data_IF_882248370099
#
_entry.id   IF_882248370099
#
_cell.length_a   1.000
_cell.length_b   1.000
_cell.length_c   1.000
_cell.angle_alpha   90.00
_cell.angle_beta   90.00
_cell.angle_gamma   90.00
#
_symmetry.space_group_name_H-M   'P 1'
#
loop_
_entity.id
_entity.type
_entity.pdbx_description
1 polymer ?
#
# COMPACT_ATOMS: atom_id res chain seq x y z
N UNK A 1 -8.12 -16.16 22.75
CA UNK A 1 -6.75 -16.84 22.65
C UNK A 1 -6.01 -15.41 23.05
N UNK A 2 -4.87 -16.15 23.79
CA UNK A 2 -3.58 -14.83 24.21
C UNK A 2 -3.02 -14.94 22.66
N UNK A 3 -2.61 -13.62 22.18
CA UNK A 3 -1.56 -13.73 21.05
C UNK A 3 -0.48 -12.71 20.89
N UNK A 4 0.38 -13.22 20.55
CA UNK A 4 1.94 -12.43 20.60
C UNK A 4 2.38 -12.52 19.71
N UNK A 5 3.35 -11.60 19.30
CA UNK A 5 4.22 -11.31 17.59
C UNK A 5 4.75 -12.47 17.58
N UNK A 6 5.04 -12.84 16.37
CA UNK A 6 5.85 -14.11 16.15
C UNK A 6 6.27 -13.80 14.63
N UNK A 7 7.27 -12.67 14.57
CA UNK A 7 8.33 -12.87 13.81
C UNK A 7 9.51 -13.50 13.21
N UNK A 8 9.51 -13.57 11.75
CA UNK A 8 10.36 -13.91 11.04
C UNK A 8 10.81 -12.92 9.87
N UNK A 9 11.96 -12.63 9.93
CA UNK A 9 12.77 -11.70 8.98
C UNK A 9 11.41 -10.39 9.19
N UNK A 10 10.91 -10.40 7.99
CA UNK A 10 9.98 -9.67 7.26
C UNK A 10 8.56 -9.79 7.26
N UNK A 11 8.49 -11.02 8.19
CA UNK A 11 6.96 -11.30 8.31
C UNK A 11 6.67 -11.47 9.35
N UNK A 12 5.90 -10.89 10.16
CA UNK A 12 5.09 -11.21 11.02
C UNK A 12 3.48 -12.23 11.06
N UNK A 13 3.96 -13.48 11.36
CA UNK A 13 2.70 -14.76 11.23
C UNK A 13 1.40 -14.99 11.88
N UNK A 14 1.09 -13.62 12.72
CA UNK A 14 0.27 -13.71 13.82
C UNK A 14 -0.20 -12.18 13.64
N UNK A 15 -1.38 -11.66 13.99
CA UNK A 15 -1.99 -10.97 14.27
C UNK A 15 -2.84 -10.64 15.43
N UNK A 16 -2.97 -9.28 16.16
CA UNK A 16 -3.85 -8.86 17.04
C UNK A 16 -4.88 -8.25 16.62
N UNK A 17 -6.25 -8.69 16.56
CA UNK A 17 -7.44 -8.16 16.58
C UNK A 17 -7.86 -7.09 16.93
N UNK A 18 -7.56 -6.20 17.92
CA UNK A 18 -7.74 -5.21 19.27
C UNK A 18 -6.66 -4.44 18.58
N UNK A 19 -5.56 -4.61 18.43
CA UNK A 19 -4.55 -4.08 17.98
C UNK A 19 -5.04 -3.47 16.61
N UNK A 20 -4.98 -4.12 15.76
CA UNK A 20 -5.81 -3.99 14.29
C UNK A 20 -6.57 -3.03 14.30
N UNK A 21 -7.76 -3.11 15.25
CA UNK A 21 -9.04 -2.26 15.48
C UNK A 21 -8.53 -0.67 15.39
N UNK A 22 -7.74 -0.95 16.82
CA UNK A 22 -7.25 0.04 17.77
C UNK A 22 -6.28 1.43 16.29
N UNK A 23 -5.57 0.55 15.64
CA UNK A 23 -4.38 1.43 14.86
C UNK A 23 -5.56 1.59 13.15
N UNK A 24 -6.49 1.26 13.04
CA UNK A 24 -7.45 1.84 12.26
C UNK A 24 -8.04 2.87 12.47
N UNK A 25 -8.58 2.76 14.19
CA UNK A 25 -9.64 4.28 14.67
C UNK A 25 -8.60 4.97 14.95
N UNK A 26 -7.25 4.60 15.31
CA UNK A 26 -6.14 5.73 15.06
C UNK A 26 -5.65 6.50 13.54
N UNK A 27 -6.46 5.97 12.71
CA UNK A 27 -6.12 6.63 11.55
C UNK A 27 -7.32 7.57 11.08
N UNK A 28 -8.47 6.80 11.55
CA UNK A 28 -9.78 7.38 11.30
C UNK A 28 -10.01 8.68 11.91
N UNK A 29 -9.41 8.79 13.54
CA UNK A 29 -9.45 10.03 14.13
C UNK A 29 -8.09 11.26 13.77
N UNK A 30 -7.19 10.25 13.29
CA UNK A 30 -6.08 11.64 12.69
C UNK A 30 -6.69 12.04 11.24
N UNK A 31 -7.71 11.16 10.58
CA UNK A 31 -8.29 12.37 9.04
C UNK A 31 -9.50 13.12 9.87
N UNK A 32 -9.95 12.75 10.99
CA UNK A 32 -11.09 13.67 11.13
C UNK A 32 -10.95 14.99 12.09
N UNK A 33 -9.66 14.53 12.47
CA UNK A 33 -8.88 16.41 12.81
C UNK A 33 -8.57 16.87 11.69
N UNK A 34 -8.45 16.93 10.76
CA UNK A 34 -8.08 17.58 9.49
C UNK A 34 -9.03 18.42 8.62
N UNK A 35 -8.77 19.21 7.70
CA UNK A 35 -10.08 19.62 7.26
C UNK A 35 -11.01 18.58 6.40
N UNK A 36 -12.18 18.78 6.35
CA UNK A 36 -12.96 17.90 5.44
C UNK A 36 -12.80 18.13 3.63
N UNK A 37 -12.68 17.13 3.42
CA UNK A 37 -12.09 16.61 1.75
C UNK A 37 -13.46 16.76 1.01
N UNK A 38 -13.59 17.61 -0.17
CA UNK A 38 -14.96 18.12 -0.62
C UNK A 38 -14.88 16.94 -1.89
N UNK A 39 -14.07 16.28 -2.30
CA UNK A 39 -14.45 15.17 -3.47
C UNK A 39 -13.03 13.76 -2.80
N UNK A 40 -13.55 12.71 -3.54
CA UNK A 40 -14.43 11.90 -4.38
C UNK A 40 -15.41 11.77 -3.32
N UNK A 41 -16.62 11.28 -4.35
CA UNK A 41 -18.40 10.69 -3.40
C UNK A 41 -18.21 9.15 -3.54
N UNK A 42 -17.98 8.61 -4.30
CA UNK A 42 -18.07 7.55 -4.65
C UNK A 42 -16.46 6.45 -5.13
N UNK A 43 -15.96 5.79 -4.42
CA UNK A 43 -14.73 5.16 -4.48
C UNK A 43 -14.38 3.76 -4.45
N UNK A 44 -13.72 2.97 -5.53
CA UNK A 44 -13.29 1.86 -5.33
C UNK A 44 -11.93 1.96 -5.39
N UNK A 45 -11.17 1.05 -4.03
CA UNK A 45 -10.06 0.78 -3.47
C UNK A 45 -9.78 -0.75 -3.84
N UNK A 46 -8.88 -0.66 -4.87
CA UNK A 46 -7.99 -2.25 -5.31
C UNK A 46 -6.82 -2.49 -4.31
N UNK A 47 -6.86 -3.43 -3.38
CA UNK A 47 -6.02 -3.79 -2.17
C UNK A 47 -6.30 -2.39 -1.48
N UNK A 48 -7.04 -2.89 -0.40
CA UNK A 48 -7.67 -2.25 0.48
C UNK A 48 -7.60 -2.59 2.05
N UNK A 49 -6.79 -3.46 2.05
CA UNK A 49 -6.61 -3.93 3.73
C UNK A 49 -5.56 -3.60 4.31
N UNK A 50 -4.67 -3.04 3.74
CA UNK A 50 -3.16 -2.54 4.40
C UNK A 50 -2.96 -1.39 4.03
N UNK A 51 -1.91 -0.81 4.63
CA UNK A 51 -0.85 0.21 4.10
C UNK A 51 -1.84 1.46 3.39
N UNK A 52 -1.13 1.64 2.21
CA UNK A 52 -1.55 2.80 1.86
C UNK A 52 -2.88 2.98 1.06
N UNK A 53 -3.69 1.77 0.80
CA UNK A 53 -4.80 1.62 0.14
C UNK A 53 -5.87 1.42 1.00
N UNK A 54 -5.49 0.76 2.24
CA UNK A 54 -6.73 0.95 3.18
C UNK A 54 -6.64 2.09 3.96
N UNK A 55 -5.61 3.16 4.17
CA UNK A 55 -4.94 4.46 4.13
C UNK A 55 -6.38 5.32 3.27
N UNK A 56 -5.74 5.27 1.97
CA UNK A 56 -7.10 5.40 0.95
C UNK A 56 -8.37 5.46 1.25
N UNK A 57 -8.62 4.29 1.85
CA UNK A 57 -10.05 4.20 1.76
C UNK A 57 -10.56 4.74 2.79
N UNK A 58 -9.83 4.56 4.25
CA UNK A 58 -9.91 5.50 5.38
C UNK A 58 -10.33 6.89 4.91
N UNK A 59 -9.16 7.44 4.11
CA UNK A 59 -9.15 9.29 4.27
C UNK A 59 -10.21 9.35 2.79
N UNK A 60 -10.62 8.30 2.00
CA UNK A 60 -12.26 9.39 1.23
C UNK A 60 -13.44 8.64 1.77
N UNK A 61 -13.28 7.43 2.79
CA UNK A 61 -14.70 7.39 3.42
C UNK A 61 -14.96 8.55 5.05
N UNK A 62 -13.88 8.42 5.75
CA UNK A 62 -13.92 9.85 6.88
C UNK A 62 -13.38 11.09 6.54
N UNK A 63 -12.66 11.57 5.49
CA UNK A 63 -12.72 12.66 5.14
C UNK A 63 -13.65 13.30 4.30
N UNK A 64 -13.91 12.56 2.78
CA UNK A 64 -14.28 12.82 1.91
C UNK A 64 -16.20 12.45 2.17
N UNK A 65 -16.48 11.83 3.19
CA UNK A 65 -17.92 10.95 3.23
C UNK A 65 -18.58 10.12 1.85
N UNK A 66 -17.39 9.73 1.42
CA UNK A 66 -17.23 8.95 0.58
C UNK A 66 -17.84 7.65 0.59
N UNK A 67 -18.90 7.29 -0.22
CA UNK A 67 -18.87 5.72 -0.50
C UNK A 67 -18.04 4.89 -1.32
N UNK A 68 -17.62 3.98 -0.17
CA UNK A 68 -16.30 2.59 -0.47
C UNK A 68 -16.88 1.55 -0.80
N UNK A 69 -16.03 1.09 -2.24
CA UNK A 69 -16.19 -0.77 -2.51
C UNK A 69 -14.45 -0.74 -2.35
N UNK A 70 -13.70 -2.00 -1.35
CA UNK A 70 -13.25 -2.32 -1.49
C UNK A 70 -12.52 -3.44 -1.78
N UNK A 71 -11.66 -3.81 -2.43
CA UNK A 71 -11.33 -5.32 -2.73
C UNK A 71 -9.94 -5.62 -1.86
N UNK A 72 -10.27 -7.04 -1.50
CA UNK A 72 -8.67 -7.41 -0.58
C UNK A 72 -8.44 -9.00 -1.07
N UNK A 73 -7.65 -9.58 -0.75
CA UNK A 73 -7.63 -11.40 -0.77
C UNK A 73 -6.76 -11.55 1.11
N UNK A 74 -7.64 -11.65 1.95
CA UNK A 74 -7.68 -11.78 3.42
C UNK A 74 -7.97 -13.22 3.31
N UNK A 75 -7.46 -13.59 4.73
CA UNK A 75 -7.61 -15.04 5.68
C UNK A 75 -8.32 -14.80 6.84
N UNK A 76 -9.44 -15.16 7.19
CA UNK A 76 -10.78 -14.93 8.33
C UNK A 76 -9.29 -15.65 9.35
N UNK A 77 -10.07 -15.09 10.36
CA UNK A 77 -9.65 -16.13 11.75
C UNK A 77 -10.36 -17.20 12.10
N UNK A 78 -10.14 -17.82 13.22
CA UNK A 78 -10.67 -18.92 13.63
C UNK A 78 -10.71 -19.17 15.14
N UNK A 79 -11.21 -19.77 15.65
CA UNK A 79 -11.17 -20.02 17.17
C UNK A 79 -9.25 -20.63 17.60
N UNK A 80 -9.35 -21.45 16.76
CA UNK A 80 -7.84 -21.80 16.96
C UNK A 80 -6.63 -21.03 16.22
N UNK A 81 -7.07 -20.15 15.38
CA UNK A 81 -5.72 -19.55 14.87
C UNK A 81 -6.28 -17.83 14.09
N UNK A 82 -5.51 -16.96 14.58
CA UNK A 82 -5.98 -15.61 14.06
C UNK A 82 -5.81 -15.17 12.44
N UNK A 83 -6.95 -14.63 11.99
CA UNK A 83 -7.00 -14.16 10.92
C UNK A 83 -5.63 -13.21 10.41
N UNK A 84 -5.60 -12.69 9.28
CA UNK A 84 -4.90 -11.96 8.73
C UNK A 84 -4.79 -10.42 9.19
N UNK A 85 -3.54 -9.44 9.09
CA UNK A 85 -3.74 -8.10 9.69
C UNK A 85 -4.74 -7.44 9.01
N UNK A 86 -4.82 -7.57 7.54
CA UNK A 86 -5.53 -7.01 6.33
C UNK A 86 -7.56 -7.32 6.91
N UNK A 87 -7.35 -8.68 7.50
CA UNK A 87 -8.91 -9.19 7.76
C UNK A 87 -9.16 -8.09 9.13
N UNK A 88 -8.60 -8.35 10.23
CA UNK A 88 -8.54 -7.43 11.12
C UNK A 88 -9.28 -5.97 10.98
N UNK A 89 -7.77 -5.06 10.10
CA UNK A 89 -8.39 -3.82 9.72
C UNK A 89 -9.50 -3.54 8.41
N UNK A 90 -10.05 -4.53 7.74
CA UNK A 90 -11.10 -4.38 7.13
C UNK A 90 -12.30 -4.56 8.10
N UNK A 91 -12.55 -5.66 9.01
CA UNK A 91 -13.79 -5.76 10.09
C UNK A 91 -13.19 -4.39 10.75
N UNK A 92 -12.89 -3.76 11.09
CA UNK A 92 -12.23 -2.80 12.29
C UNK A 92 -12.76 -1.44 10.89
N UNK A 93 -12.78 -1.05 9.78
CA UNK A 93 -13.25 -0.23 9.12
C UNK A 93 -14.39 -0.21 8.69
N UNK A 94 -15.23 -1.10 8.53
CA UNK A 94 -16.54 -1.93 8.21
C UNK A 94 -17.21 -1.60 9.73
N UNK A 95 -16.80 -1.86 10.74
CA UNK A 95 -17.07 -1.81 11.97
C UNK A 95 -17.50 -0.10 12.34
N UNK A 96 -16.61 0.97 12.15
CA UNK A 96 -16.14 2.07 11.73
C UNK A 96 -17.75 2.97 11.41
N UNK A 97 -17.51 2.86 9.84
CA UNK A 97 -18.00 2.72 8.36
C UNK A 97 -19.62 2.89 9.00
N UNK A 98 -19.77 1.90 9.54
CA UNK A 98 -21.29 1.52 9.73
C UNK A 98 -21.93 2.39 11.31
N UNK A 99 -21.12 2.53 12.14
CA UNK A 99 -21.27 3.45 13.06
C UNK A 99 -21.84 5.27 12.54
N UNK A 100 -21.34 5.49 11.77
CA UNK A 100 -21.41 6.62 11.12
C UNK A 100 -22.14 6.58 9.73
N UNK A 101 -22.75 5.43 9.67
CA UNK A 101 -23.91 5.37 8.72
C UNK A 101 -23.11 5.96 7.01
N UNK A 102 -21.86 5.24 6.81
CA UNK A 102 -21.14 5.52 5.51
C UNK A 102 -21.66 4.34 5.03
N UNK A 103 -21.86 4.15 3.87
CA UNK A 103 -21.78 3.15 3.41
C UNK A 103 -20.38 2.45 2.93
N UNK A 104 -20.09 1.07 3.32
CA UNK A 104 -18.74 0.34 2.62
C UNK A 104 -19.45 -0.92 2.51
N UNK A 105 -18.59 -1.30 1.62
CA UNK A 105 -18.51 -2.84 1.03
C UNK A 105 -16.97 -3.30 0.52
N UNK A 106 -16.79 -4.97 0.63
CA UNK A 106 -15.81 -5.20 -0.07
C UNK A 106 -15.93 -6.64 -0.45
N UNK A 107 -14.92 -6.60 -1.64
CA UNK A 107 -15.03 -8.18 -2.12
C UNK A 107 -13.55 -8.87 -1.85
N UNK A 108 -13.80 -9.87 -1.22
CA UNK A 108 -12.59 -10.79 -0.82
C UNK A 108 -12.14 -11.66 -1.63
N UNK A 109 -11.15 -11.53 -2.34
CA UNK A 109 -11.03 -12.58 -3.84
C UNK A 109 -9.89 -11.85 -4.25
N UNK A 110 -9.12 -12.63 -5.21
CA UNK A 110 -7.97 -12.26 -6.47
C UNK A 110 -8.83 -11.39 -7.12
N UNK A 111 -8.02 -10.00 -6.55
CA UNK A 111 -7.62 -9.16 -7.48
C UNK A 111 -7.93 -9.31 -8.99
N UNK A 112 -6.47 -9.99 -9.60
CA UNK A 112 -6.56 -10.14 -11.27
C UNK A 112 -7.67 -10.69 -11.28
N UNK A 113 -8.53 -11.79 -10.82
CA UNK A 113 -9.38 -12.74 -11.62
C UNK A 113 -10.46 -11.73 -12.52
N UNK A 114 -11.42 -12.45 -13.46
CA UNK A 114 -12.24 -11.36 -14.23
C UNK A 114 -13.64 -11.37 -13.63
N UNK A 115 -13.63 -13.19 -12.48
CA UNK A 115 -14.66 -13.29 -11.44
C UNK A 115 -14.62 -11.73 -10.72
N UNK A 116 -13.83 -11.49 -10.04
CA UNK A 116 -13.82 -10.94 -8.75
C UNK A 116 -14.19 -9.35 -9.27
N UNK A 117 -13.38 -8.92 -10.72
CA UNK A 117 -13.91 -7.93 -11.64
C UNK A 117 -14.97 -7.45 -12.13
N UNK A 118 -16.29 -8.76 -11.91
CA UNK A 118 -17.21 -8.76 -12.31
C UNK A 118 -17.99 -8.74 -11.56
N UNK A 119 -17.63 -9.10 -9.80
CA UNK A 119 -18.84 -8.83 -9.10
C UNK A 119 -18.39 -7.46 -8.75
N UNK A 120 -17.10 -6.69 -8.53
CA UNK A 120 -17.07 -5.64 -7.95
C UNK A 120 -17.81 -4.47 -9.06
N UNK A 121 -18.02 -4.31 -10.55
CA UNK A 121 -18.93 -3.97 -11.55
C UNK A 121 -20.44 -4.24 -10.97
N UNK A 122 -20.89 -5.43 -11.13
CA UNK A 122 -22.34 -5.79 -10.71
C UNK A 122 -22.46 -4.86 -9.10
N UNK A 123 -21.79 -5.24 -7.93
CA UNK A 123 -22.08 -4.27 -6.75
C UNK A 123 -21.84 -2.58 -7.50
N UNK A 124 -21.25 -2.24 -7.84
CA UNK A 124 -21.21 -0.89 -8.50
C UNK A 124 -22.27 -0.53 -8.86
N UNK A 125 -22.86 -0.64 -10.04
CA UNK A 125 -24.15 -1.04 -10.93
C UNK A 125 -25.74 -1.09 -10.29
N UNK A 126 -25.14 -1.91 -9.19
CA UNK A 126 -26.58 -2.35 -8.31
C UNK A 126 -26.46 -1.25 -7.06
N UNK A 127 -25.42 -0.65 -6.59
CA UNK A 127 -25.65 0.32 -5.15
C UNK A 127 -25.01 1.61 -5.45
N UNK A 128 -24.31 1.70 -6.32
CA UNK A 128 -23.59 2.99 -6.34
C UNK A 128 -24.32 3.75 -8.00
N UNK A 129 -24.34 3.09 -8.94
CA UNK A 129 -24.60 3.21 -9.89
C UNK A 129 -22.99 3.46 -10.78
N UNK A 130 -22.25 4.62 -10.54
CA UNK A 130 -21.26 4.60 -10.66
C UNK A 130 -19.77 5.13 -9.81
N UNK A 131 -18.87 4.88 -10.54
CA UNK A 131 -17.80 5.63 -9.24
C UNK A 131 -16.95 6.72 -10.22
N UNK A 132 -16.67 7.64 -9.18
CA UNK A 132 -15.85 8.62 -9.28
C UNK A 132 -14.34 9.23 -8.91
N UNK A 133 -13.47 7.94 -8.10
CA UNK A 133 -12.24 7.62 -8.48
C UNK A 133 -11.96 6.09 -8.04
N UNK A 134 -10.91 5.43 -9.05
CA UNK A 134 -10.61 4.37 -8.80
C UNK A 134 -8.90 4.27 -8.38
N UNK A 135 -8.56 3.88 -6.83
CA UNK A 135 -7.42 3.52 -6.38
C UNK A 135 -6.65 2.11 -6.61
N UNK A 136 -5.65 2.35 -7.56
CA UNK A 136 -4.99 0.61 -7.53
C UNK A 136 -3.67 0.84 -6.67
N UNK A 137 -3.57 -0.35 -5.62
CA UNK A 137 -2.57 -0.25 -4.53
C UNK A 137 -2.53 -1.64 -4.37
N UNK A 138 -1.96 -2.59 -5.42
CA UNK A 138 -1.82 -3.71 -5.37
C UNK A 138 -0.06 -3.85 -5.51
N UNK A 139 0.06 -5.19 -4.22
CA UNK A 139 1.27 -5.71 -4.36
C UNK A 139 1.24 -7.22 -4.19
N UNK A 140 2.13 -8.12 -4.69
CA UNK A 140 1.69 -9.23 -4.90
C UNK A 140 3.21 -10.54 -5.34
N UNK A 141 3.08 -11.59 -4.99
CA UNK A 141 4.11 -12.71 -4.82
C UNK A 141 3.82 -13.18 -6.25
N UNK A 142 2.91 -12.99 -6.77
CA UNK A 142 2.19 -14.11 -8.00
C UNK A 142 0.92 -13.66 -8.08
N UNK A 143 1.24 -13.89 -9.54
CA UNK A 143 -0.58 -13.86 -10.45
C UNK A 143 -0.48 -14.30 -11.49
N UNK A 144 -1.94 -14.95 -11.43
CA UNK A 144 -2.77 -15.98 -12.60
C UNK A 144 -3.33 -15.00 -13.71
N UNK A 145 -2.64 -14.75 -14.63
CA UNK A 145 -3.70 -14.33 -16.27
C UNK A 145 -4.99 -14.31 -15.93
N UNK A 146 -6.28 -13.61 -16.12
CA UNK A 146 -7.12 -14.12 -16.25
C UNK A 146 -7.30 -14.74 -17.45
N UNK A 147 -6.61 -14.51 -18.42
CA UNK A 147 -7.37 -14.70 -20.05
C UNK A 147 -6.47 -15.87 -20.58
N UNK A 148 -5.37 -15.96 -20.45
CA UNK A 148 -4.49 -16.83 -20.76
C UNK A 148 -4.25 -18.19 -19.74
N UNK A 149 -4.27 -17.62 -18.44
CA UNK A 149 -4.08 -18.91 -17.18
C UNK A 149 -2.71 -18.86 -17.15
N UNK A 150 -1.60 -18.37 -17.68
CA UNK A 150 -0.26 -18.24 -17.06
C UNK A 150 0.38 -18.00 -15.48
N UNK A 151 1.45 -18.36 -15.40
CA UNK A 151 1.05 -17.94 -13.74
C UNK A 151 2.92 -17.21 -13.62
N UNK A 152 2.75 -15.71 -13.30
CA UNK A 152 4.09 -15.20 -12.86
C UNK A 152 4.45 -14.92 -11.85
N UNK A 153 5.61 -14.94 -11.56
CA UNK A 153 5.84 -14.88 -9.73
C UNK A 153 6.85 -13.31 -9.75
N UNK A 154 6.77 -12.68 -9.48
CA UNK A 154 7.78 -11.00 -8.82
C UNK A 154 8.67 -11.77 -7.77
N UNK A 155 9.80 -11.28 -8.60
CA UNK A 155 11.13 -11.15 -7.87
C UNK A 155 11.72 -9.66 -7.23
N UNK A 156 12.48 -9.35 -6.29
CA UNK A 156 12.96 -8.49 -6.04
C UNK A 156 14.73 -8.61 -5.89
N UNK A 157 15.08 -8.64 -7.32
CA UNK A 157 16.62 -8.38 -7.68
C UNK A 157 17.05 -7.57 -8.59
N UNK A 158 17.89 -6.87 -8.39
CA UNK A 158 18.74 -6.27 -9.60
C UNK A 158 19.06 -6.96 -11.22
N UNK A 159 18.70 -5.23 -11.90
CA UNK A 159 18.47 -5.66 -13.39
C UNK A 159 20.54 -5.20 -14.13
N UNK A 160 20.72 -6.10 -14.15
CA UNK A 160 22.19 -6.32 -15.67
C UNK A 160 23.59 -6.81 -14.69
N UNK A 161 23.39 -6.70 -13.27
CA UNK A 161 24.34 -6.81 -12.14
C UNK A 161 24.19 -7.33 -11.06
N UNK A 162 24.90 -8.09 -10.78
CA UNK A 162 25.11 -8.38 -8.99
C UNK A 162 25.30 -7.63 -8.18
N UNK A 163 24.67 -7.19 -7.34
CA UNK A 163 25.24 -6.07 -6.22
C UNK A 163 25.12 -6.74 -5.03
N UNK A 164 26.08 -5.63 -4.00
CA UNK A 164 26.06 -6.23 -2.79
C UNK A 164 25.95 -4.91 -1.80
N UNK A 165 24.80 -4.86 -0.93
CA UNK A 165 24.66 -3.58 -0.19
C UNK A 165 24.64 -4.11 1.49
N UNK A 166 24.78 -2.45 2.15
CA UNK A 166 24.41 -2.70 3.34
C UNK A 166 22.67 -3.13 3.89
N UNK A 167 22.51 -3.86 4.80
CA UNK A 167 21.29 -3.94 5.62
C UNK A 167 21.44 -4.05 6.59
N UNK A 168 19.94 -4.23 7.63
CA UNK A 168 19.70 -4.90 8.72
C UNK A 168 19.14 -6.14 8.78
N UNK A 169 19.90 -7.37 9.91
CA UNK A 169 19.34 -8.11 10.14
C UNK A 169 18.69 -7.99 11.07
N UNK A 170 16.96 -7.56 10.88
CA UNK A 170 16.15 -7.33 11.50
C UNK A 170 15.85 -8.34 12.93
N UNK A 171 16.14 -9.74 13.00
CA UNK A 171 15.87 -10.53 13.87
C UNK A 171 17.13 -10.50 14.57
N UNK A 172 18.64 -10.09 14.40
CA UNK A 172 19.42 -10.23 15.07
C UNK A 172 19.76 -8.86 15.76
N UNK A 173 19.24 -7.92 15.09
CA UNK A 173 19.61 -6.06 15.24
C UNK A 173 20.98 -5.94 14.74
N UNK A 174 21.91 -6.12 13.83
CA UNK A 174 23.25 -6.35 13.22
C UNK A 174 22.91 -5.81 12.22
N UNK A 175 24.38 -5.15 11.32
CA UNK A 175 24.61 -4.01 10.20
C UNK A 175 25.27 -5.60 9.28
N UNK A 176 24.65 -5.65 8.32
CA UNK A 176 25.39 -7.11 7.35
C UNK A 176 25.33 -6.85 5.55
N UNK A 177 26.27 -6.87 5.20
CA UNK A 177 25.95 -6.95 3.51
C UNK A 177 25.02 -8.69 3.18
N UNK A 178 24.55 -7.50 2.20
CA UNK A 178 23.60 -8.58 1.08
C UNK A 178 23.80 -8.65 -0.04
N UNK A 179 24.27 -9.40 -0.75
CA UNK A 179 24.87 -10.25 -1.73
C UNK A 179 23.42 -10.61 -2.57
N UNK A 180 22.99 -10.01 -4.02
CA UNK A 180 21.78 -10.33 -4.93
C UNK A 180 22.33 -10.44 -6.54
N UNK A 181 21.89 -11.76 -6.98
CA UNK A 181 22.19 -11.64 -8.08
C UNK A 181 21.66 -11.42 -9.11
N UNK A 182 21.87 -10.69 -10.14
CA UNK A 182 21.00 -9.94 -11.36
C UNK A 182 19.92 -11.23 -11.83
N UNK A 183 18.50 -10.15 -12.03
CA UNK A 183 17.32 -10.94 -12.65
C UNK A 183 17.77 -11.36 -13.80
N UNK A 184 16.80 -12.58 -13.98
CA UNK A 184 17.06 -12.99 -15.59
C UNK A 184 15.69 -12.04 -16.28
N UNK A 185 15.74 -12.47 -17.39
CA UNK A 185 14.71 -11.63 -18.42
C UNK A 185 13.76 -12.06 -18.00
N UNK A 186 13.73 -13.35 -17.82
CA UNK A 186 12.24 -13.86 -17.43
C UNK A 186 11.57 -13.55 -15.98
N UNK A 187 12.64 -13.86 -15.36
CA UNK A 187 11.94 -12.75 -13.61
C UNK A 187 11.79 -11.15 -14.11
N UNK A 188 12.84 -10.58 -14.94
CA UNK A 188 12.01 -9.17 -14.35
C UNK A 188 10.33 -9.22 -15.42
N UNK A 189 10.33 -9.43 -16.66
CA UNK A 189 9.02 -9.71 -17.57
C UNK A 189 8.02 -10.53 -16.03
N UNK A 190 8.11 -11.43 -15.97
CA UNK A 190 7.39 -11.98 -14.87
C UNK A 190 7.02 -10.78 -13.59
N UNK A 191 8.04 -10.31 -12.99
CA UNK A 191 7.77 -8.74 -12.24
C UNK A 191 6.91 -7.92 -12.90
N UNK A 192 6.96 -7.65 -14.22
CA UNK A 192 6.53 -6.82 -15.15
C UNK A 192 5.25 -6.66 -14.80
N UNK A 193 4.93 -8.66 -15.18
CA UNK A 193 3.44 -8.93 -15.52
C UNK A 193 2.78 -9.01 -14.06
N UNK A 194 3.90 -9.29 -13.01
CA UNK A 194 2.44 -9.18 -11.66
C UNK A 194 2.48 -7.64 -11.22
N UNK A 195 3.62 -6.98 -10.98
CA UNK A 195 3.41 -5.85 -10.66
C UNK A 195 3.23 -4.61 -11.50
N UNK A 196 2.88 -4.59 -12.68
CA UNK A 196 2.94 -3.64 -13.71
C UNK A 196 1.33 -2.53 -13.78
N UNK A 197 1.48 -1.91 -14.84
CA UNK A 197 0.57 -1.50 -15.04
C UNK A 197 -0.96 -2.19 -15.86
N UNK A 198 -0.85 -3.31 -16.82
CA UNK A 198 -1.35 -4.05 -17.38
C UNK A 198 -2.99 -4.58 -16.61
N UNK A 199 -2.58 -4.86 -15.38
CA UNK A 199 -3.75 -5.04 -14.75
C UNK A 199 -4.72 -3.58 -13.87
N UNK A 200 -3.76 -2.78 -14.16
CA UNK A 200 -4.84 -1.51 -14.09
C UNK A 200 -5.13 -1.46 -14.69
N UNK A 201 -4.78 -1.43 -16.18
CA UNK A 201 -5.59 -1.04 -17.39
C UNK A 201 -6.35 -2.02 -17.20
N UNK A 202 -6.37 -3.08 -17.39
CA UNK A 202 -7.79 -4.10 -17.35
C UNK A 202 -9.14 -3.62 -16.30
N UNK A 203 -8.53 -2.81 -15.23
CA UNK A 203 -9.82 -2.87 -14.29
C UNK A 203 -10.28 -1.67 -14.87
N UNK A 204 -9.73 -0.60 -15.41
CA UNK A 204 -10.03 0.28 -16.23
C UNK A 204 -10.65 0.40 -17.45
N UNK A 205 -10.18 -0.53 -18.48
CA UNK A 205 -11.37 -0.91 -19.60
C UNK A 205 -12.49 -1.69 -18.93
N UNK A 206 -12.56 -3.00 -18.09
CA UNK A 206 -13.93 -3.70 -17.32
C UNK A 206 -15.06 -2.87 -17.01
N UNK A 207 -14.19 -1.42 -16.02
CA UNK A 207 -15.09 -0.81 -15.49
C UNK A 207 -15.92 0.50 -16.69
N UNK A 208 -15.01 0.78 -17.84
CA UNK A 208 -15.47 1.39 -18.83
C UNK A 208 -16.81 0.59 -19.49
N UNK A 209 -16.38 -0.50 -19.87
CA UNK A 209 -17.08 -1.59 -20.84
C UNK A 209 -18.23 -0.91 -20.01
N UNK A 210 -18.60 -1.45 -18.93
CA UNK A 210 -19.61 -1.95 -18.45
C UNK A 210 -20.38 -0.18 -17.64
N UNK A 211 -20.06 0.81 -18.03
CA UNK A 211 -20.10 2.28 -18.37
C UNK A 211 -20.96 1.97 -16.60
N UNK A 212 -19.71 2.05 -15.44
CA UNK A 212 -19.49 2.25 -14.27
C UNK A 212 -18.63 3.10 -13.83
N UNK A 213 -18.34 3.87 -14.69
CA UNK A 213 -17.28 5.29 -14.27
C UNK A 213 -17.95 6.39 -14.51
N UNK A 214 -17.95 7.30 -13.48
CA UNK A 214 -18.60 8.87 -13.76
C UNK A 214 -18.15 9.48 -14.55
N UNK A 215 -18.70 10.62 -15.34
CA UNK A 215 -18.43 11.33 -15.98
C UNK A 215 -16.96 12.54 -15.09
N UNK A 216 -15.84 12.59 -15.76
CA UNK A 216 -14.93 12.86 -14.64
C UNK A 216 -14.26 12.10 -13.62
N UNK A 217 -14.27 10.93 -13.87
CA UNK A 217 -13.74 10.08 -12.93
C UNK A 217 -12.32 9.81 -13.08
N UNK A 218 -11.44 9.78 -11.99
CA UNK A 218 -10.11 9.56 -11.39
C UNK A 218 -10.01 8.65 -11.56
N UNK A 219 -8.47 7.98 -11.84
CA UNK A 219 -7.58 7.05 -11.11
C UNK A 219 -6.00 7.40 -11.12
N UNK A 220 -5.61 6.08 -9.86
CA UNK A 220 -4.21 6.63 -9.81
C UNK A 220 -3.79 4.75 -8.96
N UNK A 221 -2.60 5.17 -9.12
CA UNK A 221 -1.44 3.82 -9.09
C UNK A 221 -0.74 4.47 -8.62
N UNK A 222 -0.06 3.58 -7.22
CA UNK A 222 1.06 4.10 -7.08
C UNK A 222 2.34 3.46 -7.35
N UNK A 223 3.57 4.30 -6.70
CA UNK A 223 5.02 4.13 -6.78
C UNK A 223 5.79 4.67 -6.02
N UNK A 224 6.94 4.01 -5.91
CA UNK A 224 8.11 4.84 -5.58
C UNK A 224 9.35 4.93 -6.06
N UNK A 225 9.97 6.04 -6.00
CA UNK A 225 10.83 6.49 -6.55
C UNK A 225 12.43 6.19 -6.12
N UNK A 226 12.23 7.02 -4.82
CA UNK A 226 13.58 6.98 -3.82
C UNK A 226 14.74 7.52 -3.97
N UNK A 227 15.45 7.33 -2.76
CA UNK A 227 16.78 8.12 -3.34
C UNK A 227 18.00 7.28 -4.36
N UNK A 228 18.78 8.00 -4.88
CA UNK A 228 19.77 6.85 -5.93
C UNK A 228 20.39 5.79 -4.78
N UNK A 229 20.91 6.07 -3.62
CA UNK A 229 21.26 5.01 -2.82
C UNK A 229 20.15 3.65 -2.86
N UNK A 230 19.39 4.11 -3.35
CA UNK A 230 18.25 2.76 -3.19
C UNK A 230 18.11 2.13 -4.84
N UNK A 231 18.08 2.85 -5.28
CA UNK A 231 17.74 2.53 -6.87
C UNK A 231 18.61 1.01 -7.56
N UNK A 232 19.83 0.62 -7.27
CA UNK A 232 20.26 -0.59 -7.56
C UNK A 232 19.28 -1.78 -7.45
N UNK A 233 18.45 -1.98 -6.19
CA UNK A 233 17.82 -2.64 -6.08
C UNK A 233 16.49 -2.21 -6.15
N UNK A 234 15.64 -0.95 -6.19
CA UNK A 234 14.47 -0.64 -6.24
C UNK A 234 14.22 0.00 -7.67
N UNK A 235 14.40 1.18 -8.02
CA UNK A 235 14.15 1.61 -9.25
C UNK A 235 15.01 1.10 -10.31
N UNK A 236 15.87 0.86 -10.45
CA UNK A 236 16.93 -0.17 -11.49
C UNK A 236 16.59 -1.39 -11.38
N UNK A 237 15.69 -2.20 -10.24
CA UNK A 237 15.88 -3.65 -10.36
C UNK A 237 14.92 -3.64 -11.08
N UNK A 238 14.01 -5.08 -10.69
CA UNK A 238 13.08 -5.48 -11.27
C UNK A 238 12.03 -4.73 -11.09
N UNK A 239 11.28 -4.64 -9.66
CA UNK A 239 10.57 -3.36 -9.07
C UNK A 239 10.33 -2.78 -9.92
N UNK A 240 11.41 -1.83 -10.21
CA UNK A 240 11.37 0.16 -11.20
C UNK A 240 10.69 -0.61 -12.54
N UNK A 241 11.03 -1.62 -13.13
CA UNK A 241 10.72 -2.05 -14.41
C UNK A 241 9.62 -2.25 -14.00
N UNK A 242 8.32 -3.05 -13.28
CA UNK A 242 7.16 -2.96 -12.98
C UNK A 242 6.84 -1.55 -13.07
N UNK A 243 7.09 -0.57 -12.29
CA UNK A 243 7.01 1.15 -11.99
C UNK A 243 7.15 1.41 -13.26
N UNK A 244 8.16 1.48 -14.02
CA UNK A 244 8.06 1.60 -15.27
C UNK A 244 6.91 1.72 -16.20
N UNK A 245 6.72 0.87 -16.19
CA UNK A 245 4.91 0.07 -16.58
C UNK A 245 4.28 1.01 -16.79
N UNK A 246 3.95 1.03 -15.47
CA UNK A 246 2.82 1.80 -14.47
C UNK A 246 3.00 3.33 -15.81
N UNK A 247 3.73 3.63 -16.05
CA UNK A 247 4.53 5.13 -16.19
C UNK A 247 3.66 5.31 -17.93
N UNK A 248 3.72 4.18 -18.74
CA UNK A 248 3.54 3.60 -19.81
C UNK A 248 1.64 3.33 -20.12
N UNK A 249 1.46 2.67 -19.35
CA UNK A 249 0.11 2.59 -18.97
C UNK A 249 -0.72 3.50 -18.74
N UNK A 250 -0.53 4.42 -17.85
CA UNK A 250 -1.28 5.61 -17.48
C UNK A 250 -1.68 6.30 -18.67
N UNK A 251 -0.36 6.82 -19.59
CA UNK A 251 -0.72 7.37 -21.00
C UNK A 251 -2.42 7.10 -21.59
N UNK A 252 -2.32 5.23 -22.14
CA UNK A 252 -3.59 5.24 -22.30
C UNK A 252 -5.13 5.02 -21.75
N UNK A 253 -4.98 4.97 -20.55
CA UNK A 253 -5.83 4.58 -19.31
C UNK A 253 -5.94 6.29 -19.53
N UNK A 254 -5.12 7.22 -19.78
CA UNK A 254 -5.78 8.64 -19.38
C UNK A 254 -6.18 9.09 -20.60
N UNK A 255 -6.02 8.73 -21.78
CA UNK A 255 -6.31 8.71 -23.36
C UNK A 255 -8.03 8.23 -23.06
N UNK A 256 -8.17 7.26 -22.58
CA UNK A 256 -9.97 6.33 -22.19
C UNK A 256 -10.44 7.44 -21.21
N UNK A 257 -10.03 7.91 -20.64
CA UNK A 257 -10.86 8.48 -19.50
C UNK A 257 -11.25 9.72 -19.94
N UNK A 258 -9.86 10.21 -20.82
CA UNK A 258 -10.29 12.32 -20.98
C UNK A 258 -11.43 12.12 -22.01
N UNK A 259 -12.35 11.24 -22.34
CA UNK A 259 -13.35 11.32 -23.44
C UNK A 259 -14.47 11.78 -22.85
N UNK A 260 -14.36 11.28 -21.23
CA UNK A 260 -15.59 11.55 -20.16
C UNK A 260 -15.27 12.78 -19.32
N UNK A 261 -14.01 13.60 -19.66
CA UNK A 261 -13.56 14.47 -18.57
C UNK A 261 -12.87 13.99 -17.59
N UNK A 262 -12.09 12.75 -17.67
CA UNK A 262 -11.59 12.20 -16.42
C UNK A 262 -9.88 12.27 -16.29
N UNK A 263 -8.77 11.81 -15.68
CA UNK A 263 -7.75 11.59 -15.74
C UNK A 263 -6.86 10.47 -15.42
N UNK A 264 -5.80 9.87 -15.41
CA UNK A 264 -4.95 9.27 -14.70
C UNK A 264 -3.66 9.39 -14.34
N UNK A 265 -3.67 9.34 -13.71
CA UNK A 265 -2.11 9.55 -12.39
C UNK A 265 -1.05 8.60 -11.80
N UNK A 266 0.02 8.47 -12.11
CA UNK A 266 1.08 7.79 -10.98
C UNK A 266 1.23 8.35 -10.33
N UNK A 267 1.19 8.11 -8.79
CA UNK A 267 1.38 8.59 -7.50
C UNK A 267 2.66 8.60 -6.65
N UNK A 268 3.28 9.35 -6.87
CA UNK A 268 4.35 9.01 -6.11
C UNK A 268 4.84 9.39 -4.82
N UNK A 269 5.08 8.14 -4.05
CA UNK A 269 4.47 8.34 -2.35
C UNK A 269 6.06 8.06 -1.63
N UNK A 270 6.11 8.50 -0.50
CA UNK A 270 7.07 8.36 0.39
C UNK A 270 7.50 7.40 1.19
N UNK A 271 8.94 6.61 0.97
CA UNK A 271 9.32 5.35 1.49
C UNK A 271 8.23 5.39 2.87
N UNK A 272 7.44 4.36 3.51
CA UNK A 272 7.16 4.28 4.43
C UNK A 272 7.08 2.20 5.11
N UNK A 273 6.80 1.91 6.35
CA UNK A 273 6.61 0.64 6.63
C UNK A 273 5.29 0.03 6.27
N UNK A 274 5.54 -0.93 5.32
CA UNK A 274 4.39 -1.44 4.85
C UNK A 274 5.20 -3.09 4.87
N UNK A 275 4.13 -4.08 4.69
CA UNK A 275 4.50 -5.34 4.41
C UNK A 275 5.20 -5.57 3.33
N UNK A 276 4.69 -4.85 2.82
CA UNK A 276 5.76 -4.98 1.15
C UNK A 276 7.46 -4.41 1.19
N UNK A 277 7.21 -3.28 1.60
CA UNK A 277 8.49 -2.22 1.61
C UNK A 277 9.60 -3.34 2.52
N UNK A 278 8.93 -3.81 4.12
CA UNK A 278 9.70 -4.66 4.68
C UNK A 278 10.64 -5.85 4.28
N UNK A 279 9.91 -6.31 3.39
CA UNK A 279 10.65 -7.39 1.78
C UNK A 279 11.85 -6.97 1.23
N UNK A 280 12.49 -6.04 1.14
CA UNK A 280 12.85 -5.27 0.11
C UNK A 280 14.39 -5.35 1.36
N UNK A 281 15.50 -5.83 1.19
CA UNK A 281 16.73 -5.97 1.62
C UNK A 281 16.74 -4.92 2.09
N UNK A 282 17.40 -3.66 1.89
CA UNK A 282 17.72 -2.76 2.16
C UNK A 282 17.23 -1.47 2.78
N UNK A 283 15.88 -1.75 2.70
CA UNK A 283 14.67 -0.70 2.89
C UNK A 283 14.66 -0.54 4.30
N UNK A 284 14.44 -1.87 5.55
CA UNK A 284 14.20 -1.44 7.02
C UNK A 284 15.50 -0.62 7.45
N UNK A 285 16.86 -0.71 7.24
CA UNK A 285 17.78 0.58 7.32
C UNK A 285 18.39 1.90 6.95
N UNK A 286 17.55 1.48 5.59
CA UNK A 286 17.19 3.25 5.26
C UNK A 286 15.73 3.77 5.90
N UNK A 287 15.11 2.64 5.72
CA UNK A 287 13.67 3.88 6.46
C UNK A 287 14.06 4.22 7.91
N UNK A 288 14.76 3.05 9.10
CA UNK A 288 15.25 3.55 10.12
C UNK A 288 16.21 5.01 9.81
N UNK A 289 16.88 5.16 8.93
CA UNK A 289 17.66 6.37 9.12
C UNK A 289 16.75 7.64 8.46
N UNK A 290 16.02 7.39 7.87
CA UNK A 290 15.40 8.73 7.08
C UNK A 290 14.05 9.02 8.02
N UNK A 291 13.57 8.25 8.58
CA UNK A 291 12.28 8.57 9.66
C UNK A 291 13.29 9.33 10.86
N UNK A 292 14.34 8.72 11.23
CA UNK A 292 14.37 9.90 12.51
C UNK A 292 15.45 11.20 12.19
N UNK A 293 15.68 10.88 10.80
CA UNK A 293 15.94 12.09 10.35
C UNK A 293 14.71 13.46 10.31
N UNK A 294 13.54 12.90 9.44
CA UNK A 294 11.90 13.32 9.28
C UNK A 294 11.52 13.50 10.91
N UNK A 295 11.75 12.76 11.49
CA UNK A 295 10.70 13.09 12.71
C UNK A 295 11.62 14.52 13.65
N UNK A 296 13.16 14.35 13.44
CA UNK A 296 14.08 15.41 14.04
C UNK A 296 13.61 16.80 13.36
N UNK A 297 12.71 16.76 12.09
CA UNK A 297 12.60 17.64 10.73
C UNK A 297 11.17 18.54 11.05
N UNK A 298 10.50 17.05 11.88
CA UNK A 298 9.31 17.27 12.19
C UNK A 298 8.36 17.03 10.62
N UNK A 299 8.83 16.55 9.93
CA UNK A 299 8.47 16.28 8.31
C UNK A 299 8.13 14.72 8.41
N UNK A 300 8.11 13.70 9.14
CA UNK A 300 8.02 12.40 9.28
C UNK A 300 6.21 12.12 8.86
N UNK A 301 5.83 11.30 8.07
CA UNK A 301 4.46 11.27 7.58
C UNK A 301 4.44 9.52 7.74
N UNK A 302 3.57 8.95 8.30
CA UNK A 302 2.83 7.27 7.81
C UNK A 302 1.94 7.29 6.46
N UNK A 303 1.96 6.22 6.29
CA UNK A 303 0.72 6.32 5.11
C UNK A 303 -0.82 7.23 5.33
N UNK A 304 -1.12 7.42 6.09
CA UNK A 304 -2.48 8.05 6.71
C UNK A 304 -2.51 9.66 6.11
N UNK A 305 -1.14 9.97 6.90
CA UNK A 305 -0.91 11.30 6.60
C UNK A 305 -0.55 12.01 5.13
N UNK A 306 0.31 11.02 4.56
CA UNK A 306 0.47 10.72 2.72
C UNK A 306 -0.70 11.01 2.09
N UNK A 307 -1.80 10.00 2.50
CA UNK A 307 -3.20 9.74 1.77
C UNK A 307 -3.67 10.73 1.88
N UNK A 308 -3.95 11.82 3.17
CA UNK A 308 -4.80 12.81 3.11
C UNK A 308 -3.87 13.96 2.37
N UNK A 309 -3.00 14.48 2.12
CA UNK A 309 -2.35 15.16 1.11
C UNK A 309 -2.50 14.62 -0.30
N UNK A 310 -2.73 13.64 -0.27
CA UNK A 310 -2.83 13.25 -2.03
C UNK A 310 -4.21 13.42 -2.37
N UNK A 311 -5.07 12.97 -1.48
CA UNK A 311 -6.28 14.10 -1.91
C UNK A 311 -6.60 14.96 -1.88
N UNK A 312 -5.54 15.92 -1.27
CA UNK A 312 -5.86 17.50 -0.94
C UNK A 312 -4.89 18.16 -1.55
N UNK A 313 -3.69 18.20 -1.60
CA UNK A 313 -2.54 18.66 -2.71
C UNK A 313 -2.57 18.07 -3.86
N UNK A 314 -2.80 16.54 -4.57
CA UNK A 314 -2.74 16.28 -5.15
C UNK A 314 -3.79 15.39 -6.48
N UNK A 315 -4.61 14.66 -5.77
CA UNK A 315 -5.86 14.10 -6.97
C UNK A 315 -7.21 15.27 -7.51
N UNK A 316 -7.14 15.70 -5.97
CA UNK A 316 -8.13 17.60 -5.97
C UNK A 316 -7.35 18.64 -5.63
N UNK A 317 -6.17 19.09 -6.11
CA UNK A 317 -5.86 20.42 -6.01
C UNK A 317 -5.96 21.15 -7.59
N UNK A 318 -6.38 22.08 -7.43
CA UNK A 318 -6.31 23.00 -8.80
C UNK A 318 -5.02 23.07 -9.37
N UNK A 319 -3.44 23.08 -8.37
CA UNK A 319 -2.45 23.28 -8.99
C UNK A 319 -1.41 21.96 -8.16
N UNK A 320 -1.89 20.70 -8.69
CA UNK A 320 -1.39 19.27 -8.28
C UNK A 320 0.58 20.20 -9.02
N UNK A 321 0.93 18.87 -7.82
CA UNK A 321 2.85 19.03 -8.26
C UNK A 321 3.13 17.95 -8.61
N UNK A 322 3.65 18.32 -10.22
CA UNK A 322 3.72 17.14 -11.43
C UNK A 322 5.23 17.19 -11.44
N UNK A 323 5.74 16.04 -11.75
CA UNK A 323 7.06 15.86 -12.35
C UNK A 323 7.22 15.38 -14.04
N UNK A 324 8.08 15.91 -14.60
CA UNK A 324 8.27 16.10 -15.83
C UNK A 324 7.34 14.77 -16.87
N UNK A 325 7.14 13.44 -16.53
CA UNK A 325 6.36 12.68 -16.55
C UNK A 325 4.71 12.59 -16.26
N UNK A 326 4.31 13.77 -15.86
CA UNK A 326 3.52 13.94 -14.97
C UNK A 326 3.00 13.20 -14.25
N UNK A 327 3.34 12.53 -13.39
CA UNK A 327 3.38 12.21 -12.14
C UNK A 327 3.05 12.93 -10.74
N UNK A 328 2.02 12.50 -10.10
CA UNK A 328 1.80 13.38 -8.76
C UNK A 328 3.20 13.18 -8.06
N UNK A 329 3.78 14.05 -7.65
CA UNK A 329 4.93 14.00 -6.32
C UNK A 329 4.52 14.61 -4.79
N UNK A 330 4.39 13.20 -4.49
CA UNK A 330 3.79 13.55 -2.57
C UNK A 330 5.09 12.78 -1.84
N UNK A 331 6.73 12.50 -2.51
CA UNK A 331 7.83 12.43 -1.88
C UNK A 331 8.67 13.28 -1.43
N UNK A 332 8.29 14.31 -1.85
CA UNK A 332 9.15 15.92 -1.97
C UNK A 332 9.46 16.07 -0.52
N UNK A 333 8.95 15.49 0.81
CA UNK A 333 9.06 15.74 2.22
C UNK A 333 10.53 14.88 2.28
N UNK A 334 10.21 13.39 1.76
CA UNK A 334 11.46 12.58 2.07
C UNK A 334 12.77 13.59 1.27
N UNK A 335 12.68 14.04 -0.05
CA UNK A 335 13.61 14.32 -1.38
C UNK A 335 14.05 15.44 -0.39
N UNK A 336 14.10 16.15 0.53
CA UNK A 336 14.61 17.47 0.38
C UNK A 336 16.14 17.13 0.68
N UNK A 337 16.82 17.67 -0.04
CA UNK A 337 18.45 17.75 0.36
C UNK A 337 19.31 17.71 1.58
N UNK A 338 18.37 18.60 1.93
CA UNK A 338 18.59 18.14 3.48
C UNK A 338 18.69 16.89 4.33
N UNK A 339 17.74 16.72 4.27
CA UNK A 339 17.31 15.27 4.60
C UNK A 339 18.01 14.06 4.39
N UNK A 340 18.43 14.18 2.76
CA UNK A 340 18.63 13.01 1.93
C UNK A 340 20.67 13.06 1.97
N UNK A 341 20.97 14.30 2.39
CA UNK A 341 22.29 14.67 2.61
C UNK A 341 22.71 13.75 4.25
N UNK A 342 21.95 13.96 5.21
CA UNK A 342 21.90 13.31 6.42
C UNK A 342 22.27 12.06 6.32
N UNK A 343 21.07 11.18 6.07
CA UNK A 343 20.71 9.77 5.61
C UNK A 343 21.61 9.65 4.87
N UNK A 344 22.12 10.05 3.71
CA UNK A 344 23.51 9.63 3.00
C UNK A 344 24.80 9.38 3.81
N UNK A 345 25.00 10.77 4.63
CA UNK A 345 26.47 10.31 5.75
C UNK A 345 25.87 9.53 7.10
N UNK A 346 24.65 8.99 7.51
CA UNK A 346 24.58 8.11 8.45
C UNK A 346 24.85 6.47 7.61
N UNK A 347 24.30 6.62 6.08
CA UNK A 347 24.59 5.36 5.51
C UNK A 347 26.37 4.83 5.57
N UNK A 348 26.50 6.05 5.25
CA UNK A 348 28.34 5.84 5.20
C UNK A 348 29.21 5.64 6.61
N UNK A 349 28.73 5.85 7.62
CA UNK A 349 29.02 5.27 8.96
C UNK A 349 28.75 4.66 10.01
N UNK A 350 27.29 4.07 9.14
CA UNK A 350 26.69 3.15 9.94
C UNK A 350 27.54 1.65 10.30
N UNK A 351 27.08 1.20 11.56
CA UNK A 351 28.19 -0.07 11.80
C UNK A 351 26.79 -0.83 13.15
N UNK A 352 26.72 -1.71 13.35
CA UNK A 352 26.05 -2.37 14.18
C UNK A 352 26.45 -2.00 15.52
N UNK A 353 27.54 -1.04 16.10
CA UNK A 353 27.74 -0.86 17.59
C UNK A 353 26.81 0.76 17.19
N UNK A 354 26.89 1.39 16.12
CA UNK A 354 26.51 3.06 16.33
C UNK A 354 24.62 2.64 15.77
N UNK A 355 23.95 1.44 15.52
CA UNK A 355 22.75 1.40 14.84
C UNK A 355 21.70 2.42 15.97
N UNK A 356 21.48 2.14 16.98
CA UNK A 356 20.67 2.99 17.45
C UNK A 356 20.97 4.74 17.74
N UNK A 357 22.25 4.67 17.27
CA UNK A 357 22.60 5.92 17.70
C UNK A 357 22.08 7.27 16.25
N UNK A 358 22.78 6.25 14.92
CA UNK A 358 22.52 7.07 14.03
C UNK A 358 21.06 6.86 13.09
N UNK A 359 20.21 5.27 13.48
CA UNK A 359 18.97 5.15 13.14
C UNK A 359 18.15 5.57 14.20
N UNK A 360 16.72 5.79 13.99
CA UNK A 360 15.40 4.87 14.56
C UNK A 360 14.82 3.62 14.45
N UNK A 361 15.95 3.04 15.13
CA UNK A 361 15.63 1.49 14.38
C UNK A 361 14.20 0.92 15.37
N UNK A 362 14.29 1.26 16.68
CA UNK A 362 13.53 1.12 17.70
C UNK A 362 11.93 1.49 17.07
N UNK A 363 11.69 2.78 16.61
CA UNK A 363 10.51 3.05 15.86
C UNK A 363 10.54 2.44 14.35
N UNK A 364 11.03 1.87 13.76
CA UNK A 364 10.73 1.37 12.64
C UNK A 364 10.25 -0.38 12.67
N UNK A 365 10.77 -0.76 14.13
CA UNK A 365 10.21 -1.82 14.76
C UNK A 365 8.80 -1.90 15.30
N UNK A 366 8.70 -0.79 15.83
CA UNK A 366 7.52 -0.58 16.34
C UNK A 366 6.35 -0.06 15.40
N UNK A 367 6.67 0.20 14.65
CA UNK A 367 5.78 0.62 13.11
C UNK A 367 5.76 -0.50 12.13
N UNK A 368 6.48 -1.41 12.44
CA UNK A 368 6.90 -2.90 11.33
C UNK A 368 5.43 -3.88 12.48
N UNK A 369 5.76 -3.72 13.79
CA UNK A 369 4.80 -4.58 14.65
C UNK A 369 3.50 -4.16 15.00
N UNK A 370 3.13 -2.70 14.58
CA UNK A 370 1.87 -2.18 14.36
C UNK A 370 1.00 -2.50 13.14
N UNK A 371 1.79 -2.97 11.77
CA UNK A 371 1.08 -3.29 11.04
C UNK A 371 0.33 -4.58 11.17
N UNK A 372 0.77 -5.24 11.68
CA UNK A 372 -0.08 -6.52 12.90
C UNK A 372 -0.57 -6.54 14.36
N UNK A 373 -0.81 -5.05 14.37
CA UNK A 373 -1.81 -4.86 15.84
C UNK A 373 -0.74 -5.18 16.87
N UNK A 374 0.30 -5.14 16.95
CA UNK A 374 0.80 -4.94 18.04
C UNK A 374 1.86 -3.83 18.26
N UNK A 375 2.40 -3.43 19.43
CA UNK A 375 3.11 -2.38 20.24
C UNK A 375 2.04 -1.03 20.23
N UNK A 376 0.79 -1.24 20.12
CA UNK A 376 -0.45 -0.28 19.68
C UNK A 376 -0.90 -0.03 21.44
N UNK A 377 -0.95 1.83 21.77
CA UNK A 377 -1.35 2.04 22.86
C UNK A 377 -2.58 1.42 23.37
N UNK A 378 -2.98 1.13 25.20
CA UNK A 378 -4.51 1.11 25.66
C UNK A 378 -4.38 -0.63 25.45
N UNK A 379 -3.74 -1.61 24.57
CA UNK A 379 -4.04 -2.61 24.47
C UNK A 379 -3.20 -3.87 25.29
N UNK A 380 -3.65 -4.48 26.02
CA UNK A 380 -3.54 -5.82 26.73
C UNK A 380 -3.04 -6.84 25.76
N UNK A 381 -1.94 -7.22 25.73
CA UNK A 381 -1.47 -8.29 24.79
C UNK A 381 -1.56 -9.40 26.08
N UNK A 382 -1.50 -9.24 27.04
CA UNK A 382 -1.73 -10.45 28.32
C UNK A 382 -3.50 -11.40 28.01
N UNK A 383 -4.59 -10.78 27.41
CA UNK A 383 -6.02 -10.81 27.60
C UNK A 383 -6.10 -11.96 26.58
N UNK A 384 -6.88 -12.38 27.03
CA UNK A 384 -7.41 -13.39 25.83
C UNK A 384 -8.27 -12.23 24.80
N UNK A 385 -7.99 -12.72 23.43
CA UNK A 385 -9.19 -12.06 22.40
C UNK A 385 -9.44 -13.01 22.00
N UNK A 386 -10.99 -12.76 21.24
CA UNK A 386 -12.07 -13.25 20.24
C UNK A 386 -10.79 -13.50 18.83
N UNK A 387 -11.04 -14.35 17.99
CA UNK A 387 -9.83 -14.49 16.83
C UNK A 387 -11.23 -14.54 15.54
N UNK A 388 -11.90 -14.69 16.03
CA UNK A 388 -13.76 -14.77 14.74
C UNK A 388 -14.19 -13.68 14.61
N UNK A 389 -13.69 -12.73 13.85
CA UNK A 389 -14.38 -11.94 13.35
C UNK A 389 -14.41 -11.81 11.91
N UNK A 390 -15.95 -11.63 12.09
CA UNK A 390 -16.91 -11.42 10.93
C UNK A 390 -16.66 -10.01 9.88
N UNK A 391 -16.73 -9.61 8.74
CA UNK A 391 -16.94 -8.16 8.11
C UNK A 391 -18.05 -8.43 7.46
N UNK A 392 -19.35 -7.40 7.98
CA UNK A 392 -20.20 -7.23 7.73
C UNK A 392 -20.46 -6.83 6.41
N UNK A 393 -21.04 -7.11 5.27
CA UNK A 393 -21.76 -6.82 4.28
C UNK A 393 -20.04 -7.27 3.14
N UNK A 394 -19.65 -8.40 3.31
CA UNK A 394 -18.27 -8.69 2.69
C UNK A 394 -19.10 -9.60 1.76
N UNK A 395 -18.26 -9.79 0.01
CA UNK A 395 -18.82 -10.40 -0.79
C UNK A 395 -17.85 -11.38 -0.94
N UNK A 396 -18.20 -12.75 -0.79
CA UNK A 396 -17.23 -13.76 -1.09
C UNK A 396 -17.03 -14.32 -2.14
N UNK A 397 -15.84 -13.48 -2.82
CA UNK A 397 -14.92 -14.20 -4.17
C UNK A 397 -14.71 -15.21 -4.43
N UNK A 398 -14.34 -16.03 -5.70
CA UNK A 398 -13.39 -17.44 -5.75
C UNK A 398 -12.59 -17.74 -4.60
N UNK A 399 -13.03 -18.79 -4.21
CA UNK A 399 -11.80 -19.74 -3.06
C UNK A 399 -11.06 -20.16 -4.29
N UNK A 400 -9.67 -19.84 -3.97
CA UNK A 400 -8.77 -21.20 -4.88
C UNK A 400 -9.09 -22.64 -4.14
N UNK A 401 -9.36 -23.29 -4.42
CA UNK A 401 -9.03 -24.79 -4.53
C UNK A 401 -7.69 -25.31 -4.29
#
# INVERSE_FOLDING_TARGET
MIIKPRVRGFMCITSHPLGCEQNVINQIDYIKSQAPISAPKRVLVIGSSTGYGLSARITAAFGAGASTLGVFFEKPGSERKPGTAGWYNSAAFHKQAEKEGLYAKSVNGDAFSDEVKQRVIDTIAKDLGQIDLVIYSLAAPRRQHPKSGEIFNSTLKPVGKNITMRGINTDKEVIQEFSLEAASDQEISDTVSVMGGEDWQMWIDALAAADVLAPGAKTTAFTYIGEKMTWDLYWDGTIGQAKKDLDHRVLSIRQKLSVSGGDARVSVLKAVVTQSSSAIPIMPLYLAMLFKEMKIDGSHEGCIEQLYRLFTEGLYSDEPRLDEEGRLRMDELEMRAEIQAKVAKSWADISTENLNELTDFVGYKHDFLSLFGFGVSGIDYDAEVDTDISIEHLIEGPTFG
#
